data_IF_462279348861
#
_entry.id   IF_462279348861
#
_cell.length_a   1.000
_cell.length_b   1.000
_cell.length_c   1.000
_cell.angle_alpha   90.00
_cell.angle_beta   90.00
_cell.angle_gamma   90.00
#
_symmetry.space_group_name_H-M   'P 1'
#
loop_
_entity.id
_entity.type
_entity.pdbx_description
1 polymer ?
#
# COMPACT_ATOMS: atom_id res chain seq x y z
N UNK A 1 19.46 -1.24 -14.78
CA UNK A 1 19.55 -1.92 -13.59
C UNK A 1 18.65 -2.99 -13.03
N UNK A 2 18.24 -3.98 -12.70
CA UNK A 2 17.21 -4.42 -12.25
C UNK A 2 16.64 -4.06 -10.93
N UNK A 3 15.72 -3.47 -10.14
CA UNK A 3 15.21 -3.05 -9.30
C UNK A 3 15.45 -4.06 -8.40
N UNK A 4 15.59 -4.07 -6.93
CA UNK A 4 15.79 -5.24 -5.73
C UNK A 4 14.22 -5.15 -5.38
N UNK A 5 13.80 -6.39 -5.32
CA UNK A 5 12.14 -6.13 -5.13
C UNK A 5 12.21 -6.26 -3.69
N UNK A 6 11.11 -5.45 -3.18
CA UNK A 6 11.28 -5.33 -1.77
C UNK A 6 9.40 -5.39 -1.26
N UNK A 7 8.69 -6.74 -0.76
CA UNK A 7 7.06 -6.77 -0.94
C UNK A 7 7.56 -6.82 1.22
N UNK A 8 5.97 -5.90 1.39
CA UNK A 8 5.74 -5.20 2.20
C UNK A 8 4.34 -6.02 2.63
N UNK A 9 4.52 -6.39 3.50
CA UNK A 9 2.75 -6.35 4.29
C UNK A 9 2.14 -6.03 5.52
N UNK A 10 1.24 -5.38 4.73
CA UNK A 10 0.58 -4.36 6.21
C UNK A 10 -0.69 -5.09 6.76
N UNK A 11 -0.87 -5.74 8.04
CA UNK A 11 -2.65 -5.76 8.53
C UNK A 11 -3.28 -5.32 8.69
N UNK A 12 -3.47 -4.03 7.66
CA UNK A 12 -4.13 -2.49 7.91
C UNK A 12 -4.85 -2.40 6.12
N UNK A 13 -5.81 -1.60 5.94
CA UNK A 13 -5.61 -0.85 5.06
C UNK A 13 -5.41 0.22 4.85
N UNK A 14 -5.16 0.15 3.35
CA UNK A 14 -3.70 1.13 2.74
C UNK A 14 -4.01 2.84 3.39
N UNK A 15 -5.11 2.92 3.31
CA UNK A 15 -5.34 4.80 4.13
C UNK A 15 -5.33 4.31 5.26
N UNK A 16 -5.33 3.53 6.05
CA UNK A 16 -5.41 3.34 7.52
C UNK A 16 -4.70 4.55 8.42
N UNK A 17 -4.99 5.06 9.16
CA UNK A 17 -4.15 6.15 9.72
C UNK A 17 -3.23 5.91 10.08
N UNK A 18 -2.77 5.44 10.68
CA UNK A 18 -1.19 4.37 11.35
C UNK A 18 -0.29 4.68 10.01
N UNK A 19 -1.18 3.40 8.73
CA UNK A 19 -0.02 3.81 7.63
C UNK A 19 0.30 4.85 6.74
N UNK A 20 -1.08 5.83 6.93
CA UNK A 20 -0.63 7.12 6.32
C UNK A 20 -0.04 8.18 6.86
N UNK A 21 0.25 7.94 8.46
CA UNK A 21 0.65 8.95 9.05
C UNK A 21 2.43 8.72 9.10
N UNK A 22 2.89 7.25 9.26
CA UNK A 22 4.40 7.03 9.78
C UNK A 22 4.55 6.14 8.34
N UNK A 23 4.55 5.38 7.61
CA UNK A 23 5.15 4.15 7.02
C UNK A 23 5.14 4.90 5.69
N UNK A 24 3.94 5.13 5.13
CA UNK A 24 3.55 6.27 3.88
C UNK A 24 4.82 7.39 3.57
N UNK A 25 5.32 7.45 4.16
CA UNK A 25 6.14 8.92 4.71
C UNK A 25 7.21 8.09 3.69
N UNK A 26 7.79 7.40 3.83
CA UNK A 26 9.40 6.28 3.09
C UNK A 26 8.74 5.78 1.86
N UNK A 27 7.38 5.13 1.87
CA UNK A 27 7.14 5.17 0.79
C UNK A 27 7.05 5.57 -0.48
N UNK A 28 6.65 6.88 0.30
CA UNK A 28 6.08 8.50 -0.88
C UNK A 28 7.90 8.95 -1.05
N UNK A 29 8.87 8.89 -0.36
CA UNK A 29 10.13 9.05 -0.79
C UNK A 29 10.90 8.44 -1.48
N UNK A 30 10.57 7.24 -1.45
CA UNK A 30 10.91 6.15 -2.65
C UNK A 30 10.82 6.02 -3.65
N UNK A 31 9.12 6.63 -3.56
CA UNK A 31 8.44 6.70 -5.01
C UNK A 31 8.94 7.70 -6.20
N UNK A 32 9.47 8.76 -5.05
CA UNK A 32 9.78 10.32 -6.14
C UNK A 32 10.97 10.14 -5.49
N UNK A 33 12.11 9.16 -5.57
CA UNK A 33 13.33 9.54 -5.65
C UNK A 33 14.00 8.58 -6.99
N UNK A 34 14.55 9.69 -8.18
CA UNK A 34 14.75 8.82 -9.30
C UNK A 34 15.98 7.55 -9.21
N UNK A 35 16.75 7.61 -8.37
CA UNK A 35 17.85 6.75 -8.43
C UNK A 35 17.22 5.33 -7.22
N UNK A 36 16.06 5.92 -7.08
CA UNK A 36 15.64 4.42 -6.08
C UNK A 36 15.77 3.11 -6.32
N UNK A 37 16.86 2.23 -5.80
CA UNK A 37 17.07 1.00 -6.39
C UNK A 37 16.09 0.01 -6.07
N UNK A 38 14.97 0.11 -5.30
CA UNK A 38 13.98 -0.79 -4.74
C UNK A 38 12.75 -0.80 -5.88
N UNK A 39 12.14 -1.94 -6.31
CA UNK A 39 10.80 -1.93 -6.55
C UNK A 39 9.91 -2.28 -5.29
N UNK A 40 9.14 -1.48 -4.96
CA UNK A 40 8.13 -1.67 -3.99
C UNK A 40 6.83 -2.65 -4.05
N UNK A 41 6.30 -2.98 -3.23
CA UNK A 41 5.10 -4.08 -3.67
C UNK A 41 4.57 -4.38 -2.33
N UNK A 42 3.35 -3.51 -1.91
CA UNK A 42 2.43 -3.36 -0.85
C UNK A 42 1.48 -4.70 -0.74
N UNK A 43 1.66 -5.10 0.23
CA UNK A 43 0.40 -5.93 0.26
C UNK A 43 -0.39 -5.43 1.33
N UNK A 44 -2.04 -4.97 1.40
CA UNK A 44 -2.97 -4.65 2.20
C UNK A 44 -3.94 -5.39 2.47
N UNK A 45 -4.68 -4.98 3.62
CA UNK A 45 -6.12 -6.11 3.65
C UNK A 45 -7.32 -5.17 3.99
N UNK A 46 -8.40 -4.81 2.83
CA UNK A 46 -9.11 -4.25 2.40
C UNK A 46 -10.35 -4.85 2.73
N UNK A 47 -11.14 -4.04 3.40
CA UNK A 47 -12.50 -3.80 4.12
C UNK A 47 -13.20 -3.09 2.82
N UNK A 48 -14.81 -4.01 1.95
CA UNK A 48 -15.69 -3.86 1.54
C UNK A 48 -16.74 -2.82 1.96
N UNK A 49 -16.35 -2.86 2.79
CA UNK A 49 -17.59 -1.82 3.69
C UNK A 49 -16.97 -0.55 3.92
N UNK A 50 -15.58 -0.11 3.41
CA UNK A 50 -15.03 1.02 3.61
C UNK A 50 -13.86 0.90 1.97
N UNK A 51 -14.70 0.98 1.34
CA UNK A 51 -14.25 0.82 -0.24
C UNK A 51 -13.79 2.32 -0.37
N UNK A 52 -12.38 2.68 -1.36
CA UNK A 52 -11.79 3.50 -1.51
C UNK A 52 -12.41 4.91 -2.16
N UNK A 53 -12.36 5.90 -1.69
CA UNK A 53 -13.05 7.26 -2.54
C UNK A 53 -12.79 7.52 -4.07
N UNK A 54 -12.96 8.18 -5.13
CA UNK A 54 -12.47 8.44 -5.94
C UNK A 54 -10.61 9.30 -6.26
N UNK A 55 -10.94 10.44 -4.74
CA UNK A 55 -9.40 10.67 -4.69
C UNK A 55 -8.43 10.03 -4.17
N UNK A 56 -8.70 8.74 -3.71
CA UNK A 56 -7.75 7.59 -2.85
C UNK A 56 -7.53 6.54 -3.92
N UNK A 57 -8.80 6.45 -5.10
CA UNK A 57 -8.52 5.69 -6.19
C UNK A 57 -7.19 6.68 -7.34
N UNK A 58 -7.43 7.74 -7.53
CA UNK A 58 -6.34 8.56 -8.28
C UNK A 58 -5.13 8.65 -7.80
N UNK A 59 -5.23 8.67 -6.33
CA UNK A 59 -3.67 8.82 -5.20
C UNK A 59 -3.04 7.29 -5.65
N UNK A 60 -3.96 5.95 -5.46
CA UNK A 60 -3.08 4.38 -5.98
C UNK A 60 -2.89 4.78 -7.34
N UNK A 61 -3.29 5.32 -7.86
CA UNK A 61 -3.12 5.18 -10.21
C UNK A 61 -2.00 6.28 -10.20
N UNK A 62 -1.29 7.17 -9.55
CA UNK A 62 -0.26 8.56 -9.31
C UNK A 62 1.16 7.12 -8.77
N UNK A 63 0.88 6.26 -7.67
CA UNK A 63 1.45 5.55 -7.26
C UNK A 63 1.91 4.47 -8.17
N UNK A 64 1.33 3.92 -8.70
CA UNK A 64 1.65 2.90 -9.66
C UNK A 64 2.21 3.28 -10.37
N UNK A 65 1.87 4.91 -11.45
CA UNK A 65 2.85 4.96 -12.29
C UNK A 65 4.28 5.61 -11.80
N UNK A 66 4.81 5.64 -10.25
CA UNK A 66 6.20 5.76 -10.02
C UNK A 66 6.37 4.68 -9.73
N UNK A 67 5.78 3.59 -9.62
CA UNK A 67 6.18 2.05 -9.95
C UNK A 67 5.77 1.34 -8.72
N UNK A 68 4.86 1.62 -7.81
CA UNK A 68 4.25 1.24 -6.42
C UNK A 68 3.67 0.19 -7.05
N UNK A 69 3.84 -1.35 -6.77
CA UNK A 69 3.19 -2.47 -6.68
C UNK A 69 2.02 -2.44 -5.72
N UNK A 70 0.86 -2.96 -5.84
CA UNK A 70 -0.14 -2.74 -4.95
C UNK A 70 -1.03 -4.34 -5.10
N UNK A 71 -0.82 -4.98 -4.11
CA UNK A 71 -1.94 -6.23 -3.69
C UNK A 71 -2.93 -6.05 -3.11
N UNK A 72 -4.28 -5.78 -3.42
CA UNK A 72 -5.20 -5.82 -2.16
C UNK A 72 -5.71 -7.33 -1.72
N UNK A 73 -5.81 -7.39 -0.46
CA UNK A 73 -5.93 -8.85 0.01
C UNK A 73 -7.62 -8.01 0.35
N UNK A 74 -8.47 -9.35 1.31
CA UNK A 74 -9.75 -8.77 1.74
C UNK A 74 -9.71 -9.39 3.29
N UNK A 75 -9.88 -8.32 4.09
CA UNK A 75 -10.06 -8.14 5.59
C UNK A 75 -11.13 -8.95 5.82
N UNK A 76 -10.55 -10.23 6.95
CA UNK A 76 -11.83 -10.93 7.50
C UNK A 76 -12.04 -11.09 8.94
N UNK A 77 -13.26 -10.47 9.62
CA UNK A 77 -12.80 -10.15 11.17
C UNK A 77 -12.43 -11.62 11.61
N UNK A 78 -11.88 -11.77 12.44
CA UNK A 78 -11.42 -12.90 13.55
C UNK A 78 -13.11 -13.60 14.10
N UNK A 79 -12.78 -14.57 13.96
CA UNK A 79 -14.21 -15.78 14.93
C UNK A 79 -13.18 -15.92 15.97
N UNK A 80 -13.80 -15.64 16.99
CA UNK A 80 -13.66 -16.10 18.31
C UNK A 80 -14.34 -17.57 18.16
N UNK A 81 -13.67 -18.34 18.53
CA UNK A 81 -14.34 -20.15 19.05
C UNK A 81 -14.84 -20.05 20.52
N UNK A 82 -16.25 -20.04 20.12
CA UNK A 82 -16.80 -19.90 21.27
C UNK A 82 -17.43 -21.19 21.37
#
# INVERSE_FOLDING_TARGET
MKKKKVIIFLYNRLFDPLIQSNFWLYINDFLNDPENPYQLHLVTYEDKKFPLTEAQHKLVEEWKSKGLQWKQLTWHPGQGML
#
